data_IF_860694232465
#
_entry.id   IF_860694232465
#
_cell.length_a   1.000
_cell.length_b   1.000
_cell.length_c   1.000
_cell.angle_alpha   90.00
_cell.angle_beta   90.00
_cell.angle_gamma   90.00
#
_symmetry.space_group_name_H-M   'P 1'
#
loop_
_entity.id
_entity.type
_entity.pdbx_description
1 polymer ?
#
# COMPACT_ATOMS: atom_id res chain seq x y z
N UNK A 1 -19.51 -12.29 23.17
CA UNK A 1 -19.31 -10.58 23.22
C UNK A 1 -19.92 -10.42 21.27
N UNK A 2 -21.45 -10.49 21.39
CA UNK A 2 -22.22 -10.28 20.00
C UNK A 2 -21.77 -9.34 19.01
N UNK A 3 -20.80 -8.31 19.83
CA UNK A 3 -20.45 -7.21 19.04
C UNK A 3 -18.69 -7.24 18.66
N UNK A 4 -18.45 -8.18 19.04
CA UNK A 4 -16.41 -8.36 18.61
C UNK A 4 -16.93 -9.10 17.38
N UNK A 5 -16.33 -8.00 16.32
CA UNK A 5 -15.93 -8.34 15.18
C UNK A 5 -14.29 -8.35 14.75
N UNK A 6 -13.57 -10.15 15.04
CA UNK A 6 -12.33 -10.20 15.59
C UNK A 6 -11.88 -10.31 13.79
N UNK A 7 -10.45 -9.36 13.26
CA UNK A 7 -10.23 -9.91 11.98
C UNK A 7 -8.94 -10.46 11.31
N UNK A 8 -9.78 -12.02 12.15
CA UNK A 8 -9.23 -13.28 12.00
C UNK A 8 -8.53 -14.15 10.61
N UNK A 9 -9.43 -13.88 9.31
CA UNK A 9 -8.87 -13.62 8.17
C UNK A 9 -7.34 -12.76 8.06
N UNK A 10 -7.33 -11.54 8.47
CA UNK A 10 -6.27 -10.82 8.15
C UNK A 10 -5.04 -11.37 9.54
N UNK A 11 -5.25 -11.76 10.59
CA UNK A 11 -4.11 -12.55 11.37
C UNK A 11 -3.87 -13.98 10.55
N UNK A 12 -4.90 -14.33 10.13
CA UNK A 12 -4.73 -16.22 9.43
C UNK A 12 -3.46 -15.67 8.18
N UNK A 13 -3.58 -14.53 7.59
CA UNK A 13 -3.20 -14.42 6.30
C UNK A 13 -1.60 -13.80 6.89
N UNK A 14 -1.69 -12.88 8.08
CA UNK A 14 -0.35 -12.66 8.53
C UNK A 14 0.48 -13.68 9.16
N UNK A 15 -0.09 -14.85 9.77
CA UNK A 15 0.55 -15.99 10.39
C UNK A 15 1.13 -16.76 9.63
N UNK A 16 0.43 -17.03 7.78
CA UNK A 16 0.62 -17.76 6.85
C UNK A 16 2.09 -17.14 6.07
N UNK A 17 1.72 -16.09 5.93
CA UNK A 17 3.15 -15.32 5.70
C UNK A 17 4.48 -16.01 6.20
N UNK A 18 4.84 -16.08 7.42
CA UNK A 18 5.44 -16.61 8.33
C UNK A 18 6.00 -17.96 7.74
N UNK A 19 4.71 -18.87 7.37
CA UNK A 19 5.55 -20.34 6.38
C UNK A 19 6.13 -19.91 5.39
N UNK A 20 5.53 -19.07 4.62
CA UNK A 20 6.34 -18.91 3.35
C UNK A 20 7.96 -18.39 3.39
N UNK A 21 7.84 -17.42 4.56
CA UNK A 21 9.29 -16.72 4.55
C UNK A 21 10.36 -17.43 5.10
N UNK A 22 9.81 -18.82 6.19
CA UNK A 22 10.52 -19.86 6.62
C UNK A 22 10.62 -20.74 5.50
N UNK A 23 9.84 -21.14 4.56
CA UNK A 23 10.03 -22.09 3.47
C UNK A 23 11.19 -21.53 2.86
N UNK A 24 11.32 -20.51 2.45
CA UNK A 24 12.82 -20.38 1.73
C UNK A 24 13.76 -20.39 2.29
N UNK A 25 13.92 -19.79 3.59
CA UNK A 25 15.40 -20.40 4.32
C UNK A 25 15.66 -21.97 4.45
N UNK A 26 14.41 -22.81 4.27
CA UNK A 26 14.51 -24.18 4.31
C UNK A 26 15.05 -24.74 3.30
N UNK A 27 14.36 -24.00 2.24
CA UNK A 27 15.11 -24.54 0.81
C UNK A 27 16.64 -24.26 0.38
N UNK A 28 16.78 -23.22 0.64
CA UNK A 28 17.70 -22.32 0.78
C UNK A 28 19.04 -23.43 1.90
N UNK A 29 18.87 -23.76 2.86
CA UNK A 29 19.59 -24.68 3.76
C UNK A 29 19.90 -26.06 3.07
N UNK A 30 18.78 -26.54 2.25
CA UNK A 30 18.94 -27.81 1.46
C UNK A 30 19.76 -27.63 0.24
N UNK A 31 19.77 -26.43 0.15
CA UNK A 31 20.93 -26.29 -1.41
C UNK A 31 22.08 -25.98 -0.95
N UNK A 32 22.82 -24.99 -0.11
CA UNK A 32 23.58 -24.80 0.63
C UNK A 32 24.79 -26.24 0.18
N UNK A 33 24.84 -27.11 -0.12
CA UNK A 33 25.46 -28.32 0.49
C UNK A 33 25.64 -29.19 -1.08
N UNK A 34 24.70 -28.68 -2.13
CA UNK A 34 24.11 -29.14 -3.25
C UNK A 34 25.70 -28.83 -4.32
N UNK A 35 26.01 -29.90 -5.09
CA UNK A 35 27.07 -29.82 -5.53
C UNK A 35 27.13 -30.02 -6.89
N UNK A 36 25.56 -29.94 -7.46
CA UNK A 36 25.46 -29.97 -9.10
C UNK A 36 25.25 -31.09 -9.86
N UNK A 37 25.02 -32.30 -8.39
CA UNK A 37 24.70 -33.42 -9.09
C UNK A 37 23.37 -33.84 -8.85
N UNK A 38 23.15 -35.41 -8.46
CA UNK A 38 21.67 -35.85 -7.60
C UNK A 38 21.81 -35.72 -6.34
N UNK A 39 21.08 -34.93 -5.90
CA UNK A 39 21.31 -34.62 -4.23
C UNK A 39 19.36 -35.01 -3.94
N UNK A 40 19.81 -36.26 -3.20
CA UNK A 40 18.67 -36.94 -3.11
C UNK A 40 17.96 -36.28 -1.99
N UNK A 41 18.80 -35.87 -1.03
CA UNK A 41 17.95 -34.38 0.16
C UNK A 41 17.19 -33.33 -0.94
N UNK A 42 17.97 -32.71 -1.63
CA UNK A 42 16.81 -31.68 -2.59
C UNK A 42 15.80 -32.48 -3.32
N UNK A 43 15.52 -33.48 -3.66
CA UNK A 43 14.50 -33.98 -4.44
C UNK A 43 13.45 -34.42 -3.52
N UNK A 44 13.99 -35.08 -2.44
CA UNK A 44 13.35 -35.39 -1.25
C UNK A 44 12.24 -34.34 -0.77
N UNK A 45 13.04 -32.94 -0.37
CA UNK A 45 12.40 -32.31 0.66
C UNK A 45 11.80 -30.74 0.08
N UNK A 46 13.08 -30.29 -0.93
CA UNK A 46 12.38 -29.41 -1.76
C UNK A 46 10.83 -29.19 -2.02
N UNK A 47 10.49 -30.37 -3.13
CA UNK A 47 9.50 -30.43 -4.12
C UNK A 47 8.41 -29.75 -2.52
N UNK A 48 8.32 -30.85 -1.87
CA UNK A 48 7.50 -30.42 -0.58
C UNK A 48 6.98 -29.81 0.09
N UNK A 49 8.29 -28.41 0.51
CA UNK A 49 8.27 -27.50 1.00
C UNK A 49 7.78 -26.52 -0.18
N UNK A 50 8.34 -26.45 -1.35
CA UNK A 50 7.98 -25.34 -1.85
C UNK A 50 6.79 -26.01 -2.56
N UNK A 51 5.89 -26.76 -2.87
CA UNK A 51 4.53 -26.96 -3.16
C UNK A 51 3.86 -26.47 -1.87
N UNK A 52 4.07 -26.57 -0.67
CA UNK A 52 2.90 -26.10 0.49
C UNK A 52 3.46 -24.54 0.48
N UNK A 53 4.27 -23.98 0.45
CA UNK A 53 4.47 -22.63 0.28
C UNK A 53 4.04 -21.77 -0.79
N UNK A 54 3.74 -22.40 -1.67
CA UNK A 54 2.92 -21.77 -3.26
C UNK A 54 1.39 -21.97 -2.60
N UNK A 55 0.82 -23.48 -2.01
CA UNK A 55 0.20 -23.51 -1.44
C UNK A 55 -0.53 -22.43 -0.55
N UNK A 56 0.18 -21.90 0.43
CA UNK A 56 -0.44 -21.09 1.30
C UNK A 56 -0.46 -19.95 1.26
N UNK A 57 0.35 -19.42 0.16
CA UNK A 57 0.27 -18.08 -0.83
C UNK A 57 -1.03 -18.31 -1.46
N UNK A 58 -1.29 -19.00 -2.52
CA UNK A 58 -2.54 -19.09 -3.14
C UNK A 58 -3.83 -19.07 -2.34
N UNK A 59 -3.54 -19.86 -1.01
CA UNK A 59 -4.64 -19.74 0.00
C UNK A 59 -5.02 -18.16 0.90
N UNK A 60 -3.69 -17.35 1.03
CA UNK A 60 -3.83 -16.20 1.47
C UNK A 60 -4.29 -15.20 0.44
N UNK A 61 -4.14 -15.55 -0.84
CA UNK A 61 -4.83 -14.51 -1.99
C UNK A 61 -6.34 -14.79 -2.04
N UNK A 62 -6.80 -16.28 -2.21
CA UNK A 62 -7.53 -16.46 -1.59
C UNK A 62 -9.00 -15.86 -0.89
N UNK A 63 -8.33 -15.89 0.01
CA UNK A 63 -8.79 -15.26 1.43
C UNK A 63 -8.82 -14.25 1.51
N UNK A 64 -8.11 -13.40 0.82
CA UNK A 64 -7.92 -11.60 0.82
C UNK A 64 -9.06 -11.45 0.00
N UNK A 65 -9.38 -11.60 -1.34
CA UNK A 65 -10.00 -11.42 -2.23
C UNK A 65 -11.35 -11.38 -1.70
N UNK A 66 -12.23 -12.18 -1.29
CA UNK A 66 -13.36 -11.99 -0.46
C UNK A 66 -13.61 -11.08 0.23
N UNK A 67 -12.43 -10.58 0.95
CA UNK A 67 -12.07 -9.50 2.57
C UNK A 67 -12.39 -8.82 1.53
N UNK A 68 -11.42 -7.80 0.72
CA UNK A 68 -11.77 -6.68 -0.02
C UNK A 68 -12.71 -6.43 -1.19
N UNK A 69 -13.52 -7.89 -1.99
CA UNK A 69 -14.65 -7.50 -2.46
C UNK A 69 -15.96 -6.69 -1.41
N UNK A 70 -15.85 -7.17 -0.12
CA UNK A 70 -16.91 -6.96 1.07
C UNK A 70 -16.67 -5.70 1.89
N UNK A 71 -15.13 -5.34 1.89
CA UNK A 71 -14.43 -4.49 2.80
C UNK A 71 -15.62 -3.03 2.67
N UNK A 72 -16.41 -2.32 3.61
CA UNK A 72 -16.72 -1.59 3.70
C UNK A 72 -16.07 -0.29 4.80
N UNK A 73 -16.11 1.04 3.92
CA UNK A 73 -14.88 2.07 4.42
C UNK A 73 -16.41 3.26 5.30
N UNK A 74 -15.56 3.17 6.07
CA UNK A 74 -16.50 4.46 6.60
C UNK A 74 -16.22 5.94 6.03
N UNK A 75 -16.75 6.24 4.95
CA UNK A 75 -16.60 7.59 4.41
C UNK A 75 -16.51 8.90 5.09
N UNK A 76 -16.73 8.63 5.93
CA UNK A 76 -17.57 10.04 6.66
C UNK A 76 -16.67 10.42 7.74
N UNK A 77 -16.19 8.99 8.37
CA UNK A 77 -15.05 8.97 9.78
C UNK A 77 -13.62 9.37 9.10
N UNK A 78 -13.37 8.64 7.55
CA UNK A 78 -12.45 8.63 7.16
C UNK A 78 -12.04 10.31 6.59
N UNK A 79 -13.38 10.66 6.24
CA UNK A 79 -13.30 12.04 5.56
C UNK A 79 -12.80 13.29 7.09
N UNK A 80 -13.45 12.90 7.86
CA UNK A 80 -13.15 13.43 9.20
C UNK A 80 -12.14 13.36 9.89
N UNK A 81 -11.05 12.20 9.85
CA UNK A 81 -9.86 12.17 10.26
C UNK A 81 -8.79 12.29 9.12
N UNK A 82 -9.19 12.67 7.97
CA UNK A 82 -8.12 12.99 6.76
C UNK A 82 -6.93 14.25 7.36
N UNK A 83 -7.58 15.49 8.05
CA UNK A 83 -6.71 16.46 8.64
C UNK A 83 -6.47 16.37 9.87
N UNK A 84 -6.43 15.23 10.69
CA UNK A 84 -6.22 14.88 12.14
C UNK A 84 -5.28 15.27 12.05
N UNK A 85 -4.61 15.62 13.48
CA UNK A 85 -3.10 14.80 13.46
C UNK A 85 -2.51 16.41 12.78
N UNK A 86 -2.91 17.14 12.21
CA UNK A 86 -2.31 18.30 11.28
C UNK A 86 -1.97 17.62 9.70
N UNK A 87 -1.92 16.36 9.43
CA UNK A 87 -1.49 15.59 8.27
C UNK A 87 -1.39 16.40 6.56
N UNK A 88 -2.09 17.83 7.13
CA UNK A 88 -1.97 18.61 5.70
C UNK A 88 -0.92 19.49 6.07
N UNK A 89 -0.62 19.94 7.36
CA UNK A 89 0.48 20.93 7.86
C UNK A 89 1.44 21.51 6.83
N UNK A 90 2.22 20.11 5.82
CA UNK A 90 2.84 20.39 5.13
C UNK A 90 2.78 21.09 3.73
N UNK A 91 1.18 21.54 3.39
CA UNK A 91 0.83 22.26 2.57
C UNK A 91 0.68 23.97 2.93
N UNK A 92 0.97 23.67 4.53
CA UNK A 92 1.13 25.29 4.93
C UNK A 92 2.44 25.56 4.52
N UNK A 93 3.36 24.69 5.28
CA UNK A 93 4.71 25.12 4.61
C UNK A 93 5.25 25.48 3.38
N UNK A 94 4.60 24.42 2.23
CA UNK A 94 4.90 24.64 1.17
C UNK A 94 3.93 26.57 0.96
N UNK A 95 3.32 26.25 1.07
CA UNK A 95 2.34 27.92 1.14
C UNK A 95 3.08 28.92 1.51
N UNK A 96 3.72 29.12 3.01
CA UNK A 96 4.43 29.96 3.81
C UNK A 96 6.07 30.02 2.47
N UNK A 97 6.67 28.96 1.67
CA UNK A 97 7.43 28.91 0.76
C UNK A 97 7.17 29.99 -0.16
N UNK A 98 6.04 29.39 -1.03
CA UNK A 98 5.75 30.53 -2.05
C UNK A 98 5.24 31.57 -1.72
N UNK A 99 4.99 31.91 -0.26
CA UNK A 99 5.08 33.42 0.10
C UNK A 99 6.50 34.12 0.57
N UNK A 100 7.28 33.38 0.17
CA UNK A 100 9.23 33.99 -0.22
C UNK A 100 10.17 33.12 1.33
N UNK A 101 9.40 32.82 2.38
CA UNK A 101 10.10 31.93 3.08
C UNK A 101 10.90 31.17 2.75
N UNK A 102 12.35 30.76 3.40
CA UNK A 102 12.80 29.09 3.19
C UNK A 102 11.87 28.66 3.73
N UNK A 103 12.20 26.99 3.27
CA UNK A 103 11.46 25.61 3.57
C UNK A 103 11.90 25.45 4.96
N UNK A 104 12.96 25.92 5.31
CA UNK A 104 13.65 25.78 6.75
C UNK A 104 12.73 26.42 8.03
N UNK A 105 12.72 27.57 7.51
CA UNK A 105 11.95 28.69 8.01
C UNK A 105 10.17 28.10 8.07
N UNK A 106 9.91 28.18 6.53
CA UNK A 106 8.31 27.56 6.88
C UNK A 106 8.28 26.01 8.00
N UNK A 107 9.06 25.18 7.48
CA UNK A 107 9.41 24.53 8.37
C UNK A 107 8.84 24.21 9.56
N UNK A 108 9.62 25.26 10.62
CA UNK A 108 10.27 25.63 11.83
C UNK A 108 8.59 26.45 12.19
N UNK A 109 8.13 27.42 11.31
CA UNK A 109 6.79 28.64 11.53
C UNK A 109 5.45 27.02 11.90
N UNK A 110 5.99 25.84 10.72
CA UNK A 110 4.58 25.04 11.20
C UNK A 110 4.42 24.34 11.86
N UNK A 111 5.62 24.11 12.59
CA UNK A 111 6.32 23.03 13.80
C UNK A 111 5.61 23.76 14.80
N UNK A 112 6.03 25.14 15.05
CA UNK A 112 5.43 25.65 16.70
C UNK A 112 3.86 25.91 16.61
N UNK A 113 3.37 26.52 14.97
CA UNK A 113 2.27 25.93 15.19
C UNK A 113 1.05 24.93 15.22
N UNK A 114 1.72 23.60 14.90
CA UNK A 114 1.38 22.21 15.42
C UNK A 114 1.50 22.47 17.02
N UNK A 115 2.65 23.07 17.72
CA UNK A 115 2.40 22.86 19.18
C UNK A 115 1.53 23.62 19.96
N UNK A 116 1.27 25.02 19.47
CA UNK A 116 1.00 25.80 19.71
C UNK A 116 -0.84 25.02 19.83
N UNK A 117 -1.26 24.64 18.59
CA UNK A 117 -2.95 24.46 18.09
C UNK A 117 -3.15 23.10 19.57
N UNK A 118 -2.11 22.17 19.70
CA UNK A 118 -2.15 21.10 20.16
C UNK A 118 -2.29 21.30 21.74
N UNK A 119 -1.22 22.18 22.49
CA UNK A 119 -1.45 22.86 23.49
C UNK A 119 -2.45 23.58 24.17
N UNK A 120 -3.14 24.07 23.23
CA UNK A 120 -4.23 24.64 23.51
C UNK A 120 -5.83 23.31 23.01
N UNK A 121 -5.68 22.31 22.41
CA UNK A 121 -6.65 21.71 22.55
C UNK A 121 -7.22 21.75 21.36
N UNK A 122 -6.92 22.59 20.24
CA UNK A 122 -7.14 22.88 18.92
C UNK A 122 -7.15 21.87 17.79
N UNK A 123 -7.73 21.96 17.22
CA UNK A 123 -7.79 21.02 15.60
C UNK A 123 -7.29 21.67 14.45
N UNK A 124 -7.35 21.27 12.94
CA UNK A 124 -6.91 21.46 12.35
C UNK A 124 -8.00 22.37 11.63
N UNK A 125 -8.53 22.36 11.89
CA UNK A 125 -9.90 23.65 11.62
C UNK A 125 -10.42 24.47 12.39
N UNK A 126 -9.67 24.60 13.46
CA UNK A 126 -9.52 25.96 14.20
C UNK A 126 -8.16 26.79 13.89
N UNK A 127 -7.42 26.70 13.30
CA UNK A 127 -6.27 27.08 12.64
C UNK A 127 -6.69 27.80 12.06
N UNK A 128 -6.26 29.77 12.55
CA UNK A 128 -6.70 30.85 11.82
C UNK A 128 -5.75 31.03 11.55
N UNK A 129 -5.52 32.61 11.23
CA UNK A 129 -4.46 33.26 10.99
C UNK A 129 -3.98 33.68 11.95
N UNK A 130 -4.52 34.29 13.16
CA UNK A 130 -3.63 34.70 14.24
C UNK A 130 -2.74 33.97 14.51
N UNK A 131 -2.95 32.32 14.93
CA UNK A 131 -2.40 31.51 14.78
C UNK A 131 -1.17 31.49 14.07
N UNK A 132 -1.31 31.20 13.38
CA UNK A 132 0.10 31.30 12.12
C UNK A 132 0.92 32.44 12.52
N UNK A 133 0.29 33.83 12.64
CA UNK A 133 0.95 34.75 13.00
C UNK A 133 1.71 34.67 14.32
N UNK A 134 0.74 34.28 15.44
CA UNK A 134 2.11 34.02 16.88
C UNK A 134 2.90 33.13 16.44
N UNK A 135 2.86 31.70 15.81
CA UNK A 135 3.57 31.05 15.56
C UNK A 135 4.98 31.43 14.66
N UNK A 136 4.76 32.39 13.69
CA UNK A 136 5.70 32.97 12.76
C UNK A 136 5.80 34.00 13.70
N UNK A 137 5.56 34.86 14.78
CA UNK A 137 6.19 36.02 15.78
C UNK A 137 7.48 35.26 16.23
N UNK A 138 7.03 33.94 16.93
CA UNK A 138 8.19 32.86 17.93
C UNK A 138 9.35 32.77 17.13
N UNK A 139 9.42 32.73 15.62
CA UNK A 139 10.40 32.05 14.69
C UNK A 139 11.28 32.77 14.32
N UNK A 140 10.26 34.21 13.57
CA UNK A 140 11.00 35.15 12.72
C UNK A 140 10.63 36.26 13.46
N UNK A 141 10.08 36.28 14.21
CA UNK A 141 9.98 38.38 14.88
C UNK A 141 8.77 38.85 14.24
N UNK A 142 8.41 38.60 13.04
CA UNK A 142 7.10 39.23 12.20
C UNK A 142 5.80 38.67 11.70
N UNK A 143 4.94 38.86 11.63
CA UNK A 143 4.28 38.23 10.73
C UNK A 143 4.34 37.52 9.59
N UNK A 144 3.94 36.83 9.06
CA UNK A 144 4.02 35.95 7.74
C UNK A 144 2.55 36.56 6.53
N UNK A 145 1.54 37.50 7.12
CA UNK A 145 0.32 38.04 6.70
C UNK A 145 -0.23 37.09 5.74
N UNK A 146 -0.80 36.06 6.18
CA UNK A 146 -1.44 35.18 5.01
C UNK A 146 -2.37 35.33 5.29
N UNK A 147 -3.21 35.23 3.95
CA UNK A 147 -4.58 35.20 4.16
C UNK A 147 -5.85 34.27 4.63
N UNK A 148 -6.75 34.46 5.44
CA UNK A 148 -7.70 33.13 6.05
C UNK A 148 -8.06 32.47 4.99
N UNK A 149 -8.03 32.54 3.80
CA UNK A 149 -8.14 32.04 2.28
C UNK A 149 -7.44 31.34 2.42
N UNK A 150 -6.26 31.51 1.89
CA UNK A 150 -4.89 30.63 1.86
C UNK A 150 -4.38 29.63 2.73
N UNK A 151 -4.45 30.06 4.46
CA UNK A 151 -4.43 29.08 5.39
C UNK A 151 -5.28 28.08 5.03
N UNK A 152 -7.10 27.95 4.89
CA UNK A 152 -8.19 27.40 4.87
C UNK A 152 -7.55 26.43 3.59
N UNK A 153 -7.12 27.27 2.60
CA UNK A 153 -7.16 25.97 1.21
C UNK A 153 -5.71 25.09 1.60
N UNK A 154 -5.03 25.90 2.49
CA UNK A 154 -3.43 24.74 2.24
C UNK A 154 -3.90 23.71 3.37
N UNK A 155 -4.57 24.00 4.91
CA UNK A 155 -4.73 23.30 5.37
C UNK A 155 -6.38 21.76 5.12
N UNK A 156 -7.11 22.00 3.70
CA UNK A 156 -8.02 21.32 3.09
C UNK A 156 -7.76 19.79 2.58
N UNK A 157 -7.89 19.05 3.50
CA UNK A 157 -7.34 17.05 2.68
C UNK A 157 -8.10 17.20 1.37
N UNK A 158 -9.26 17.75 1.15
CA UNK A 158 -9.49 17.16 -0.31
C UNK A 158 -9.11 17.97 -1.13
N UNK A 159 -8.45 19.31 -1.16
CA UNK A 159 -7.12 20.68 -1.95
C UNK A 159 -5.87 19.81 -2.22
N UNK A 160 -5.72 19.20 -0.79
CA UNK A 160 -4.03 18.59 -0.82
C UNK A 160 -4.39 16.90 -1.68
N UNK A 161 -4.93 16.49 -1.57
CA UNK A 161 -5.51 15.03 -2.02
C UNK A 161 -5.43 15.71 -3.78
N UNK A 162 -5.91 16.44 -4.37
CA UNK A 162 -6.19 17.01 -5.55
C UNK A 162 -5.19 17.77 -5.93
N UNK A 163 -4.23 18.14 -5.07
CA UNK A 163 -2.64 19.18 -5.75
C UNK A 163 -1.82 18.14 -5.88
N UNK A 164 -1.54 17.24 -5.32
CA UNK A 164 -0.56 15.92 -5.69
C UNK A 164 -0.89 14.88 -7.06
N UNK A 165 -0.35 15.77 -7.76
CA UNK A 165 -0.72 15.50 -9.48
C UNK A 165 0.34 14.67 -9.64
N UNK A 166 1.78 14.17 -8.90
CA UNK A 166 3.14 13.99 -9.69
C UNK A 166 2.55 12.24 -9.81
N UNK A 167 3.54 11.69 -10.21
CA UNK A 167 3.36 10.11 -10.58
C UNK A 167 3.41 9.52 -9.79
N UNK A 168 3.05 8.50 -9.22
CA UNK A 168 2.26 8.28 -8.06
C UNK A 168 1.59 8.92 -7.21
N UNK A 169 1.21 9.78 -7.38
CA UNK A 169 0.38 10.74 -6.16
C UNK A 169 -1.31 10.02 -5.71
N UNK A 170 -1.71 10.73 -5.33
CA UNK A 170 -2.94 10.46 -4.73
C UNK A 170 -4.35 11.10 -5.39
N UNK A 171 -3.64 11.97 -6.37
CA UNK A 171 -4.90 12.78 -7.27
C UNK A 171 -5.82 11.90 -8.03
N UNK A 172 -7.18 12.11 -7.88
CA UNK A 172 -8.04 10.88 -8.93
C UNK A 172 -7.30 10.98 -10.01
N UNK A 173 -7.01 11.91 -11.12
CA UNK A 173 -6.64 11.54 -12.62
C UNK A 173 -5.42 10.76 -12.14
N UNK A 174 -4.15 10.93 -11.63
CA UNK A 174 -3.22 9.90 -11.43
C UNK A 174 -3.85 8.40 -10.75
N UNK A 175 -4.50 9.07 -9.55
CA UNK A 175 -4.97 7.23 -9.65
C UNK A 175 -5.68 6.16 -10.71
N UNK A 176 -6.66 6.95 -11.12
CA UNK A 176 -7.36 6.49 -12.55
C UNK A 176 -6.18 5.86 -13.64
N UNK A 177 -5.22 6.89 -13.81
CA UNK A 177 -4.42 6.40 -14.88
C UNK A 177 -3.35 4.98 -14.15
N UNK A 178 -2.96 5.24 -12.89
CA UNK A 178 -2.15 3.60 -12.39
C UNK A 178 -3.28 2.62 -12.34
N UNK A 179 -4.38 2.56 -12.60
CA UNK A 179 -5.61 1.61 -12.20
C UNK A 179 -5.56 1.27 -13.71
N UNK A 180 -5.88 2.15 -14.79
CA UNK A 180 -5.85 1.80 -16.06
C UNK A 180 -4.05 0.97 -16.67
N UNK A 181 -3.38 1.41 -16.21
CA UNK A 181 -2.21 0.56 -16.29
C UNK A 181 -1.66 -0.94 -15.63
N UNK A 182 -2.76 -1.11 -14.50
CA UNK A 182 -2.73 -2.34 -13.57
C UNK A 182 -3.60 -3.10 -14.14
N UNK A 183 -4.78 -2.74 -14.59
CA UNK A 183 -5.56 -3.50 -15.85
C UNK A 183 -4.84 -4.02 -16.84
N UNK A 184 -4.27 -3.28 -17.65
CA UNK A 184 -3.20 -3.35 -18.93
C UNK A 184 -2.75 -4.68 -18.60
N UNK A 185 -1.90 -4.63 -17.58
CA UNK A 185 -0.76 -5.67 -16.86
C UNK A 185 -1.44 -6.93 -16.59
N UNK A 186 -2.80 -6.77 -15.64
CA UNK A 186 -3.38 -8.16 -14.86
C UNK A 186 -3.94 -8.63 -16.55
N UNK A 187 -4.83 -7.99 -17.67
CA UNK A 187 -4.56 -8.67 -19.07
C UNK A 187 -3.56 -9.34 -19.36
N UNK A 188 -2.57 -8.76 -19.49
CA UNK A 188 -1.03 -9.84 -19.88
C UNK A 188 -1.20 -10.61 -19.19
N UNK A 189 -0.72 -11.22 -18.22
CA UNK A 189 -1.01 -11.94 -17.15
C UNK A 189 -2.00 -13.02 -17.22
N UNK A 190 -3.30 -12.96 -17.60
CA UNK A 190 -4.30 -13.51 -17.63
C UNK A 190 -3.79 -14.20 -19.15
N UNK A 191 -3.76 -13.81 -19.70
CA UNK A 191 -3.28 -14.16 -21.62
C UNK A 191 -2.20 -15.07 -21.57
N UNK A 192 -1.11 -14.64 -20.85
CA UNK A 192 0.16 -15.55 -20.55
C UNK A 192 -0.17 -17.06 -19.84
N UNK A 193 -0.73 -16.75 -18.35
CA UNK A 193 -1.42 -18.00 -17.79
C UNK A 193 -2.58 -18.83 -18.17
N UNK A 194 -3.54 -18.67 -19.20
CA UNK A 194 -4.32 -19.14 -19.75
C UNK A 194 -3.63 -19.68 -21.23
N UNK A 195 -2.87 -19.09 -21.87
CA UNK A 195 -1.99 -19.61 -22.66
C UNK A 195 -1.26 -20.97 -22.38
N UNK A 196 -0.21 -20.84 -21.04
CA UNK A 196 0.07 -21.60 -20.60
C UNK A 196 -0.50 -22.94 -20.31
N UNK A 197 -1.56 -22.66 -19.30
CA UNK A 197 -2.79 -23.44 -19.07
C UNK A 197 -3.25 -24.72 -20.29
N UNK A 198 -3.64 -23.65 -21.49
CA UNK A 198 -3.96 -24.84 -22.86
C UNK A 198 -2.52 -25.71 -23.15
N UNK A 199 -1.47 -24.81 -23.28
CA UNK A 199 -0.37 -25.68 -23.51
C UNK A 199 0.30 -27.19 -22.79
N UNK A 200 -0.02 -26.92 -21.66
CA UNK A 200 0.35 -28.17 -20.33
C UNK A 200 -1.34 -29.62 -21.01
N UNK A 201 -2.36 -28.57 -21.08
CA UNK A 201 -3.72 -29.71 -21.16
C UNK A 201 -3.44 -30.52 -23.06
N UNK A 202 -2.89 -29.66 -23.80
CA UNK A 202 -2.75 -29.87 -24.93
C UNK A 202 -1.90 -31.00 -24.70
N UNK A 203 -0.82 -30.94 -24.52
CA UNK A 203 0.42 -31.53 -24.00
C UNK A 203 0.34 -32.77 -23.15
N UNK A 204 -1.17 -33.12 -22.14
CA UNK A 204 -1.19 -34.10 -21.74
C UNK A 204 -2.34 -35.12 -22.55
N UNK A 205 -3.33 -34.16 -23.26
CA UNK A 205 -4.21 -35.34 -24.36
C UNK A 205 -2.75 -35.81 -25.04
N UNK A 206 -1.69 -35.13 -25.46
CA UNK A 206 -1.27 -35.80 -26.55
C UNK A 206 -0.22 -37.11 -25.84
N UNK A 207 -0.11 -36.78 -25.13
CA UNK A 207 0.93 -37.97 -24.08
C UNK A 207 -0.68 -39.65 -24.01
N UNK A 208 -1.80 -38.76 -23.38
CA UNK A 208 -2.64 -39.95 -23.41
C UNK A 208 -3.09 -41.04 -24.64
N UNK A 209 -3.09 -39.72 -25.36
CA UNK A 209 -3.18 -40.47 -27.31
C UNK A 209 -1.93 -41.06 -27.66
N UNK A 210 -1.03 -40.44 -26.97
CA UNK A 210 -0.10 -41.67 -27.83
C UNK A 210 0.37 -43.22 -26.74
N UNK A 211 0.25 -43.07 -25.82
CA UNK A 211 0.07 -44.01 -24.46
C UNK A 211 -1.29 -45.07 -25.27
N UNK A 212 -2.47 -44.67 -25.05
CA UNK A 212 -3.34 -45.22 -25.61
C UNK A 212 -3.26 -46.32 -27.34
N UNK A 213 -2.38 -45.38 -28.34
CA UNK A 213 -1.52 -45.98 -29.36
C UNK A 213 -0.57 -47.10 -29.21
N UNK A 214 0.08 -46.90 -28.12
CA UNK A 214 0.77 -47.92 -28.42
C UNK A 214 0.63 -49.24 -27.62
N UNK A 215 -0.62 -48.76 -26.98
CA UNK A 215 -0.75 -50.21 -25.82
C UNK A 215 -1.94 -51.08 -26.94
N UNK A 216 -2.40 -50.50 -28.02
CA UNK A 216 -3.31 -51.51 -28.86
C UNK A 216 -2.38 -52.30 -29.73
N UNK A 217 -1.52 -51.76 -29.88
CA UNK A 217 -0.05 -52.86 -30.57
C UNK A 217 0.72 -53.87 -29.82
#
# INVERSE_FOLDING_TARGET
MPQKKNPYSLEMIKARTGEVTTAFGAILEILKGDTGGTAFDVKLTGPRIADNAVNRAADMVALMTPLLKTLRLNRERMAESAGDGFTTAVALADTLVEHGLSFRTAHHIVGRLVRLATERGLGYRDVDRALVDEAARDIIGKHVGLTAAAIKRALDPDGFVRSRRGNGGPAPGEVRRMIASRERQNAKWERAVGGAVTRIADADRRLIAAVERLSRG
#
